data_IF_856286733643
#
_entry.id   IF_856286733643
#
_cell.length_a   1.000
_cell.length_b   1.000
_cell.length_c   1.000
_cell.angle_alpha   90.00
_cell.angle_beta   90.00
_cell.angle_gamma   90.00
#
_symmetry.space_group_name_H-M   'P 1'
#
loop_
_entity.id
_entity.type
_entity.pdbx_description
1 polymer ?
#
# COMPACT_ATOMS: atom_id res chain seq x y z
N UNK A 1 17.16 66.03 -8.65
CA UNK A 1 16.08 65.04 -7.76
C UNK A 1 16.73 63.35 -7.36
N UNK A 2 17.53 63.38 -6.68
CA UNK A 2 18.73 62.39 -6.98
C UNK A 2 17.95 61.25 -5.84
N UNK A 3 17.50 61.90 -4.54
CA UNK A 3 16.26 60.66 -4.00
C UNK A 3 15.92 60.01 -4.17
N UNK A 4 14.64 60.47 -5.11
CA UNK A 4 13.84 59.81 -5.83
C UNK A 4 13.99 59.09 -6.72
N UNK A 5 15.39 58.92 -7.41
CA UNK A 5 16.24 57.90 -8.63
C UNK A 5 16.20 56.73 -7.29
N UNK A 6 16.71 56.98 -6.62
CA UNK A 6 17.82 56.01 -5.37
C UNK A 6 16.75 55.14 -4.60
N UNK A 7 15.61 55.77 -4.73
CA UNK A 7 14.27 55.20 -3.62
C UNK A 7 13.41 54.40 -5.04
N UNK A 8 13.37 54.76 -5.98
CA UNK A 8 12.69 53.99 -7.49
C UNK A 8 14.00 52.84 -7.49
N UNK A 9 15.00 53.44 -7.36
CA UNK A 9 16.27 51.47 -7.35
C UNK A 9 15.76 50.36 -6.21
N UNK A 10 15.87 51.44 -4.88
CA UNK A 10 15.76 50.34 -3.96
C UNK A 10 14.14 49.68 -4.14
N UNK A 11 13.41 49.90 -4.88
CA UNK A 11 12.41 49.76 -4.34
C UNK A 11 11.83 48.36 -5.43
N UNK A 12 12.54 49.10 -6.71
CA UNK A 12 13.04 48.19 -7.62
C UNK A 12 13.26 47.10 -7.49
N UNK A 13 14.88 46.77 -7.11
CA UNK A 13 15.77 46.14 -6.24
C UNK A 13 15.04 45.11 -5.27
N UNK A 14 14.25 45.80 -4.10
CA UNK A 14 13.20 44.65 -3.18
C UNK A 14 11.96 44.43 -3.89
N UNK A 15 11.45 45.12 -4.69
CA UNK A 15 10.29 44.04 -5.51
C UNK A 15 11.06 42.78 -6.34
N UNK A 16 12.13 43.00 -7.31
CA UNK A 16 12.42 41.90 -7.90
C UNK A 16 12.91 41.24 -6.72
N UNK A 17 13.62 41.27 -5.57
CA UNK A 17 13.88 40.57 -4.41
C UNK A 17 12.91 39.93 -4.00
N UNK A 18 11.78 40.10 -3.99
CA UNK A 18 10.30 39.66 -3.11
C UNK A 18 9.46 38.68 -4.30
N UNK A 19 10.14 39.27 -5.59
CA UNK A 19 9.53 38.11 -6.91
C UNK A 19 10.60 37.07 -7.13
N UNK A 20 11.29 37.09 -6.69
CA UNK A 20 12.31 36.15 -6.77
C UNK A 20 12.21 35.10 -5.57
N UNK A 21 12.36 35.93 -4.27
CA UNK A 21 11.97 35.04 -3.19
C UNK A 21 11.07 33.93 -3.25
N UNK A 22 11.01 32.81 -3.12
CA UNK A 22 9.74 31.74 -3.16
C UNK A 22 9.82 31.74 -1.34
N UNK A 23 8.38 31.83 -1.08
CA UNK A 23 7.63 31.68 0.46
C UNK A 23 7.14 30.39 0.61
N UNK A 24 7.15 29.80 -0.27
CA UNK A 24 5.84 28.76 -0.74
C UNK A 24 7.07 27.67 0.34
N UNK A 25 6.40 27.21 2.01
CA UNK A 25 6.47 26.69 3.54
C UNK A 25 5.69 25.46 3.12
N UNK A 26 5.16 24.57 1.66
CA UNK A 26 3.77 23.87 1.84
C UNK A 26 4.73 22.31 1.65
N UNK A 27 4.71 21.44 2.46
CA UNK A 27 5.33 20.33 1.75
C UNK A 27 4.74 19.68 0.74
N UNK A 28 5.44 19.26 -0.23
CA UNK A 28 4.74 18.73 -1.60
C UNK A 28 5.28 17.15 -2.08
N UNK A 29 6.85 17.93 -1.89
CA UNK A 29 7.27 16.05 -2.73
C UNK A 29 8.36 15.90 -1.53
N UNK A 30 8.92 14.37 -1.86
CA UNK A 30 10.04 13.94 -0.87
C UNK A 30 11.05 13.39 -1.77
N UNK A 31 12.34 13.44 -1.57
CA UNK A 31 13.58 13.47 -1.79
C UNK A 31 14.07 12.21 -1.05
N UNK A 32 14.83 11.19 -1.73
CA UNK A 32 15.91 10.49 -0.95
C UNK A 32 16.84 10.13 -1.25
N UNK A 33 17.90 10.49 -0.25
CA UNK A 33 19.44 10.41 -0.54
C UNK A 33 19.68 9.31 1.26
N UNK A 34 20.08 8.13 0.39
CA UNK A 34 20.61 7.02 1.25
C UNK A 34 19.53 6.46 2.69
N UNK A 35 19.79 7.15 3.70
CA UNK A 35 18.84 7.31 4.53
C UNK A 35 18.11 8.54 5.38
N UNK A 36 18.44 9.33 4.08
CA UNK A 36 17.90 11.00 4.97
C UNK A 36 16.59 11.47 3.46
N UNK A 37 15.34 11.87 4.57
CA UNK A 37 14.06 11.50 4.12
C UNK A 37 14.40 13.21 4.01
N UNK A 38 14.43 13.88 2.58
CA UNK A 38 14.04 15.54 2.65
C UNK A 38 12.84 15.44 1.63
N UNK A 39 11.95 16.55 2.45
CA UNK A 39 10.59 17.08 2.42
C UNK A 39 10.94 18.41 1.64
N UNK A 40 9.90 18.64 0.70
CA UNK A 40 10.14 19.80 -0.60
C UNK A 40 8.97 20.21 -0.39
N UNK A 41 9.01 21.48 -0.77
CA UNK A 41 8.09 22.72 -1.81
C UNK A 41 7.44 22.21 -3.16
N UNK A 42 7.06 22.40 -4.06
CA UNK A 42 6.42 21.92 -4.98
C UNK A 42 7.80 23.01 -5.99
N UNK A 43 8.14 23.41 -5.77
CA UNK A 43 9.39 24.00 -6.75
C UNK A 43 11.25 23.12 -6.11
N UNK A 44 10.85 21.96 -5.59
CA UNK A 44 12.24 21.81 -4.89
C UNK A 44 13.05 22.28 -3.81
N UNK A 45 12.83 23.10 -2.96
CA UNK A 45 12.84 23.64 -1.93
C UNK A 45 13.32 22.59 -0.77
N UNK A 46 14.30 22.53 -0.60
CA UNK A 46 13.81 21.66 0.78
C UNK A 46 13.36 22.57 2.31
N UNK A 47 12.80 22.14 2.73
CA UNK A 47 12.08 22.73 3.94
C UNK A 47 12.67 22.46 5.29
N UNK A 48 13.01 21.10 5.57
CA UNK A 48 13.06 19.96 6.65
C UNK A 48 13.76 18.82 5.83
N UNK A 49 14.63 17.98 6.63
CA UNK A 49 14.90 17.11 6.79
C UNK A 49 15.17 15.93 7.95
N UNK A 50 14.64 14.54 7.67
CA UNK A 50 14.82 13.03 8.68
C UNK A 50 15.79 12.11 8.48
N UNK A 51 16.66 11.74 9.16
CA UNK A 51 17.29 10.73 9.47
C UNK A 51 16.53 9.65 9.60
N UNK A 52 16.25 8.69 8.65
CA UNK A 52 15.61 7.41 8.75
C UNK A 52 16.73 6.34 8.94
N UNK A 53 16.37 5.24 9.75
CA UNK A 53 17.28 3.99 10.29
C UNK A 53 17.58 3.08 8.82
N UNK A 54 16.61 3.48 7.97
CA UNK A 54 16.06 2.19 6.86
C UNK A 54 16.99 3.23 5.98
N UNK A 55 17.78 2.58 4.81
CA UNK A 55 18.11 2.89 3.86
C UNK A 55 16.38 3.32 2.41
N UNK A 56 16.29 4.12 2.10
CA UNK A 56 15.05 3.74 1.12
C UNK A 56 15.47 4.12 -0.33
N UNK A 57 16.58 4.01 -0.90
CA UNK A 57 16.88 4.76 -1.77
C UNK A 57 16.50 3.35 -3.34
N UNK A 58 15.97 1.97 -2.30
CA UNK A 58 15.69 0.98 -3.02
C UNK A 58 14.24 1.17 -3.71
N UNK A 59 13.52 2.39 -3.06
CA UNK A 59 12.16 2.30 -3.49
C UNK A 59 11.71 3.34 -4.98
N UNK A 60 12.20 2.63 -5.65
CA UNK A 60 12.02 3.35 -6.83
C UNK A 60 10.58 3.36 -7.64
N UNK A 61 9.48 2.39 -6.81
CA UNK A 61 8.31 2.23 -7.24
C UNK A 61 7.09 3.31 -6.34
N UNK A 62 6.70 4.71 -7.18
CA UNK A 62 5.62 5.84 -6.83
C UNK A 62 4.54 5.02 -5.99
N UNK A 63 4.01 3.89 -5.94
CA UNK A 63 2.98 3.49 -5.57
C UNK A 63 3.34 3.18 -4.00
N UNK A 64 4.73 2.23 -4.05
CA UNK A 64 5.53 1.44 -2.76
C UNK A 64 5.87 3.12 -1.88
N UNK A 65 6.18 3.92 -2.70
CA UNK A 65 6.37 5.09 -1.68
C UNK A 65 5.06 5.92 -0.92
N UNK A 66 4.17 5.89 -1.89
CA UNK A 66 2.49 6.16 -1.09
C UNK A 66 1.78 5.31 0.04
N UNK A 67 2.31 4.07 0.28
CA UNK A 67 2.19 3.37 1.08
C UNK A 67 3.25 3.75 1.93
N UNK A 68 3.83 4.18 2.22
CA UNK A 68 5.26 4.72 3.40
C UNK A 68 4.79 6.21 3.67
N UNK A 69 4.80 7.05 2.62
CA UNK A 69 4.56 8.11 2.96
C UNK A 69 3.22 9.04 2.20
N UNK A 70 2.55 10.22 2.96
CA UNK A 70 1.52 10.77 2.73
C UNK A 70 1.91 12.15 3.28
N UNK A 71 1.09 13.03 2.00
CA UNK A 71 0.84 14.60 2.03
C UNK A 71 -0.45 14.80 2.09
N UNK A 72 -1.09 15.15 3.05
CA UNK A 72 -2.56 15.76 3.91
C UNK A 72 -2.94 17.45 4.61
N UNK A 73 -3.31 17.42 3.83
CA UNK A 73 -3.81 18.71 5.06
C UNK A 73 -4.77 18.23 6.04
N UNK A 74 -4.37 17.70 7.34
CA UNK A 74 -5.16 17.06 8.04
C UNK A 74 -6.03 17.70 8.92
N UNK A 75 -5.21 18.94 9.02
CA UNK A 75 -6.08 20.22 10.26
C UNK A 75 -6.30 21.06 9.54
N UNK A 76 -6.72 21.51 8.02
CA UNK A 76 -7.34 22.04 7.17
C UNK A 76 -6.95 23.59 7.69
N UNK A 77 -5.20 23.72 7.62
CA UNK A 77 -4.86 24.88 7.56
C UNK A 77 -3.76 25.48 6.48
N UNK A 78 -4.41 25.13 5.33
CA UNK A 78 -3.85 25.05 4.40
C UNK A 78 -2.46 24.65 4.00
N UNK A 79 -1.64 23.90 4.75
CA UNK A 79 -0.17 23.27 4.72
C UNK A 79 -0.59 22.18 4.50
N UNK A 80 0.36 21.20 4.11
CA UNK A 80 0.66 19.77 4.45
C UNK A 80 0.93 19.25 5.42
N UNK A 81 0.55 18.39 6.11
CA UNK A 81 1.29 17.46 7.03
C UNK A 81 2.18 15.97 6.62
N UNK A 82 2.91 15.69 7.13
CA UNK A 82 3.55 14.35 6.41
C UNK A 82 2.87 13.61 7.36
N UNK A 83 2.27 12.39 6.90
CA UNK A 83 1.85 10.76 7.52
C UNK A 83 3.14 10.03 6.63
N UNK A 84 3.73 9.58 8.23
CA UNK A 84 4.72 8.14 7.62
C UNK A 84 4.52 7.06 8.45
N UNK A 85 5.00 5.87 7.86
CA UNK A 85 5.01 4.66 8.42
C UNK A 85 6.61 4.06 8.28
N UNK A 86 6.54 3.10 9.51
CA UNK A 86 8.06 2.31 9.71
C UNK A 86 8.98 3.16 9.24
N UNK A 87 8.95 4.26 10.06
CA UNK A 87 10.32 5.28 10.16
C UNK A 87 10.53 4.72 11.27
N UNK A 88 12.11 4.51 11.31
CA UNK A 88 12.98 4.60 12.43
C UNK A 88 14.22 5.76 12.72
N UNK A 89 14.00 6.44 13.36
CA UNK A 89 14.87 7.60 13.69
C UNK A 89 16.05 7.29 14.62
N UNK A 90 17.19 7.50 14.01
CA UNK A 90 18.38 7.42 14.38
C UNK A 90 18.82 8.16 15.58
N UNK A 91 18.18 9.11 16.27
CA UNK A 91 18.72 10.00 17.14
C UNK A 91 17.58 9.78 18.03
N UNK A 92 17.09 8.95 18.14
CA UNK A 92 15.68 9.16 19.50
C UNK A 92 15.87 7.59 20.07
N UNK A 93 15.76 7.38 21.89
CA UNK A 93 16.07 6.77 22.87
C UNK A 93 14.56 5.77 22.29
N UNK A 94 13.67 6.10 21.59
CA UNK A 94 12.65 5.68 21.00
C UNK A 94 13.15 4.37 20.16
N UNK A 95 13.18 3.26 20.67
CA UNK A 95 13.01 2.01 20.42
C UNK A 95 12.62 2.12 18.90
N UNK A 96 12.95 0.94 18.28
CA UNK A 96 12.32 0.43 17.15
C UNK A 96 10.95 0.15 17.66
N UNK A 97 9.96 0.72 17.17
CA UNK A 97 8.27 0.41 17.28
C UNK A 97 7.79 0.05 15.76
N UNK A 98 7.77 -1.14 15.69
CA UNK A 98 7.47 -1.54 14.40
C UNK A 98 5.90 -1.37 14.50
N UNK A 99 5.63 -0.92 13.55
CA UNK A 99 3.89 -0.48 13.47
C UNK A 99 3.30 1.00 13.81
N UNK A 100 4.24 1.89 14.18
CA UNK A 100 4.48 3.28 14.40
C UNK A 100 3.79 3.97 12.98
N UNK A 101 3.07 4.73 13.04
CA UNK A 101 2.33 6.25 12.08
C UNK A 101 2.52 7.03 12.82
N UNK A 102 3.39 8.34 12.32
CA UNK A 102 3.53 9.39 12.76
C UNK A 102 3.29 10.73 11.97
N UNK A 103 2.83 11.56 12.21
CA UNK A 103 2.71 12.68 11.69
C UNK A 103 3.09 14.06 11.82
N UNK A 104 3.40 14.69 10.93
CA UNK A 104 4.73 15.82 11.01
C UNK A 104 4.26 17.10 10.48
N UNK A 105 3.83 18.17 11.44
CA UNK A 105 3.82 19.31 10.65
C UNK A 105 4.50 20.15 9.35
N UNK A 106 4.16 20.76 9.14
CA UNK A 106 4.94 21.15 7.53
C UNK A 106 6.43 21.83 8.00
N UNK A 107 6.51 21.86 9.36
CA UNK A 107 8.00 22.65 9.76
C UNK A 107 8.83 21.30 10.48
N UNK A 108 8.40 20.26 10.10
CA UNK A 108 8.85 19.09 11.22
C UNK A 108 8.60 18.55 11.93
N UNK A 109 8.15 19.14 13.06
CA UNK A 109 7.50 19.13 14.30
C UNK A 109 6.10 18.00 14.43
N UNK A 110 6.82 16.75 15.08
CA UNK A 110 5.33 16.03 15.32
C UNK A 110 4.03 16.06 15.96
N UNK A 111 3.09 16.15 15.79
CA UNK A 111 1.83 16.16 15.27
C UNK A 111 1.14 15.87 16.65
N UNK A 112 1.32 14.03 16.37
CA UNK A 112 0.79 12.59 16.39
C UNK A 112 1.63 11.68 16.24
N UNK A 113 1.23 10.80 17.14
CA UNK A 113 2.09 9.03 16.92
C UNK A 113 0.92 8.04 17.38
N UNK A 114 0.95 6.84 16.36
CA UNK A 114 -0.22 5.57 16.68
C UNK A 114 1.10 4.45 16.92
N UNK A 115 0.88 3.37 17.35
CA UNK A 115 1.56 2.68 17.24
C UNK A 115 0.46 1.25 17.00
N UNK A 116 0.16 0.29 16.15
CA UNK A 116 -0.35 -0.88 16.04
C UNK A 116 0.13 -2.29 16.73
N UNK A 117 -1.13 -2.36 18.12
CA UNK A 117 -0.75 -3.58 18.68
C UNK A 117 -1.76 -4.05 19.44
N UNK A 118 -2.58 -4.31 18.21
CA UNK A 118 -4.14 -5.09 18.67
C UNK A 118 -3.83 -6.33 18.51
N UNK A 119 -3.91 -7.48 19.90
CA UNK A 119 -4.11 -8.29 20.15
C UNK A 119 -4.55 -9.38 18.85
N UNK A 120 -4.49 -10.33 18.40
CA UNK A 120 -5.40 -11.42 18.11
C UNK A 120 -4.78 -12.97 18.26
N UNK A 121 -5.51 -13.75 18.42
CA UNK A 121 -5.35 -14.95 18.72
C UNK A 121 -5.63 -16.56 17.35
N UNK A 122 -4.68 -16.61 16.94
CA UNK A 122 -4.89 -18.05 16.00
C UNK A 122 -4.44 -19.42 16.64
N UNK A 123 -5.57 -20.40 16.67
CA UNK A 123 -5.39 -22.46 17.30
C UNK A 123 -4.99 -21.69 18.89
N UNK A 124 -5.66 -20.49 19.41
CA UNK A 124 -5.02 -20.53 20.85
C UNK A 124 -4.33 -19.99 21.25
N UNK A 125 -3.19 -19.55 20.68
CA UNK A 125 -1.87 -18.80 20.59
C UNK A 125 -2.01 -17.58 19.78
N UNK A 126 -1.47 -16.73 20.75
CA UNK A 126 -1.30 -14.95 21.04
C UNK A 126 -0.41 -14.71 19.36
N UNK A 127 -0.77 -14.06 18.27
CA UNK A 127 0.28 -13.54 17.38
C UNK A 127 1.14 -12.29 18.09
N UNK A 128 2.23 -12.22 17.25
CA UNK A 128 2.82 -11.48 17.25
C UNK A 128 2.45 -9.96 17.29
N UNK A 129 3.03 -9.12 18.25
CA UNK A 129 2.50 -8.19 18.52
C UNK A 129 3.00 -6.95 17.47
N UNK A 130 4.12 -7.45 17.05
CA UNK A 130 4.85 -6.52 16.42
C UNK A 130 4.76 -6.13 14.59
N UNK A 131 4.04 -5.20 14.68
CA UNK A 131 3.35 -5.38 12.80
C UNK A 131 4.41 -4.28 12.16
N UNK A 132 4.30 -4.50 11.09
CA UNK A 132 4.78 -3.41 9.69
C UNK A 132 3.30 -2.85 9.73
N UNK A 133 3.19 -1.44 9.21
CA UNK A 133 2.50 -0.62 8.73
C UNK A 133 2.49 -0.18 7.62
N UNK A 134 1.51 -0.05 6.95
CA UNK A 134 1.49 0.75 5.31
C UNK A 134 0.29 1.81 5.20
N UNK A 135 0.04 2.50 4.66
CA UNK A 135 -0.73 3.62 3.92
C UNK A 135 -1.87 3.02 3.41
N UNK A 136 -2.66 3.18 3.51
CA UNK A 136 -3.81 3.08 2.21
C UNK A 136 -4.04 4.22 1.92
N UNK A 137 -5.00 5.09 1.85
CA UNK A 137 -5.26 6.49 1.20
C UNK A 137 -6.19 7.51 2.56
N UNK A 138 -6.41 8.70 2.61
CA UNK A 138 -7.36 9.40 3.28
C UNK A 138 -8.21 10.04 2.93
N UNK A 139 -9.26 9.29 3.38
CA UNK A 139 -10.18 10.00 2.86
C UNK A 139 -11.57 10.94 3.78
N UNK A 140 -12.08 11.88 3.37
CA UNK A 140 -12.14 12.96 3.99
C UNK A 140 -13.95 12.74 3.65
N UNK A 141 -15.10 12.69 4.96
CA UNK A 141 -16.21 12.73 5.02
C UNK A 141 -16.63 13.91 5.69
N UNK A 142 -17.22 15.13 5.32
CA UNK A 142 -17.39 16.33 6.02
C UNK A 142 -16.05 16.87 6.72
N UNK A 143 -16.12 17.67 7.47
CA UNK A 143 -14.71 17.81 8.20
C UNK A 143 -13.99 16.92 8.87
N UNK A 144 -14.17 15.80 8.68
CA UNK A 144 -13.45 14.66 9.06
C UNK A 144 -12.79 13.80 8.48
N UNK A 145 -11.40 13.81 8.67
CA UNK A 145 -10.31 13.14 8.07
C UNK A 145 -10.13 11.69 8.51
N UNK A 146 -10.73 10.94 7.77
CA UNK A 146 -10.07 9.19 8.41
C UNK A 146 -8.55 8.45 7.15
N UNK A 147 -7.82 8.24 8.09
CA UNK A 147 -6.45 7.58 7.49
C UNK A 147 -7.09 5.71 7.74
N UNK A 148 -6.34 5.50 6.63
CA UNK A 148 -6.79 4.01 6.14
C UNK A 148 -5.66 3.12 6.06
N UNK A 149 -5.00 2.16 6.80
CA UNK A 149 -3.88 1.45 7.13
C UNK A 149 -3.81 0.38 7.28
N UNK A 150 -2.89 -0.31 6.67
CA UNK A 150 -2.37 -2.18 6.83
C UNK A 150 -1.57 -1.92 8.06
N UNK A 151 -2.06 -3.09 8.93
CA UNK A 151 -0.69 -3.55 9.93
C UNK A 151 -0.69 -5.16 9.43
N UNK A 152 0.86 -5.67 9.22
CA UNK A 152 0.97 -7.02 9.05
C UNK A 152 2.19 -7.54 10.13
N UNK A 153 2.28 -8.72 10.57
CA UNK A 153 2.77 -8.94 11.48
C UNK A 153 4.07 -9.55 10.78
N UNK A 154 4.60 -10.98 11.80
CA UNK A 154 6.13 -11.89 11.26
C UNK A 154 5.38 -12.74 11.07
N UNK A 155 4.16 -13.31 11.57
CA UNK A 155 3.70 -14.70 11.22
C UNK A 155 3.04 -14.56 9.95
N UNK A 156 1.86 -14.19 10.44
CA UNK A 156 0.55 -14.39 9.02
C UNK A 156 -0.69 -13.41 9.73
N UNK A 157 -0.98 -12.73 10.83
CA UNK A 157 -1.71 -12.07 10.89
C UNK A 157 -1.73 -10.88 10.67
N UNK A 158 -2.75 -10.48 9.92
CA UNK A 158 -2.62 -8.76 9.26
C UNK A 158 -3.79 -7.91 9.07
N UNK A 159 -4.27 -6.81 9.35
CA UNK A 159 -5.09 -6.38 9.37
C UNK A 159 -5.79 -4.70 8.61
N UNK A 160 -6.85 -4.25 8.44
CA UNK A 160 -6.55 -3.09 8.35
C UNK A 160 -7.46 -2.35 9.17
N UNK A 161 -7.09 -1.02 9.50
CA UNK A 161 -7.41 -0.30 10.31
C UNK A 161 -7.70 1.04 9.93
N UNK A 162 -8.46 1.90 10.92
CA UNK A 162 -8.87 3.30 10.85
C UNK A 162 -8.03 4.48 11.80
N UNK A 163 -7.83 5.61 11.47
CA UNK A 163 -7.26 6.55 12.55
C UNK A 163 -7.87 7.81 11.85
N UNK A 164 -7.74 8.71 12.79
CA UNK A 164 -8.59 9.92 12.79
C UNK A 164 -7.28 10.86 12.32
N UNK A 165 -7.18 11.11 11.19
CA UNK A 165 -5.47 11.75 10.57
C UNK A 165 -5.53 12.82 11.12
N UNK A 166 -6.62 13.72 12.33
CA UNK A 166 -5.90 14.77 12.69
C UNK A 166 -5.48 14.97 14.18
N UNK A 167 -5.46 14.03 14.46
CA UNK A 167 -5.19 13.63 15.79
C UNK A 167 -4.70 11.98 16.57
N UNK A 168 -4.30 11.32 15.13
CA UNK A 168 -3.38 9.82 15.03
C UNK A 168 -4.84 8.84 16.29
N UNK A 169 -5.96 9.41 16.70
CA UNK A 169 -6.93 8.25 18.09
C UNK A 169 -7.44 7.38 16.58
N UNK A 170 -7.43 5.98 17.23
CA UNK A 170 -8.13 4.89 17.14
C UNK A 170 -9.52 4.83 16.49
N UNK A 171 -9.97 4.81 15.40
CA UNK A 171 -11.18 4.40 15.22
C UNK A 171 -11.54 3.10 15.59
N UNK A 172 -12.67 2.90 15.89
CA UNK A 172 -13.04 1.14 15.94
C UNK A 172 -12.89 0.46 15.10
N UNK A 173 -13.38 -0.49 15.13
CA UNK A 173 -13.24 -1.95 14.03
C UNK A 173 -11.98 -2.07 13.30
N UNK A 174 -11.93 -3.15 13.13
CA UNK A 174 -10.57 -3.70 12.53
C UNK A 174 -11.01 -5.34 11.61
N UNK A 175 -10.42 -5.04 10.22
CA UNK A 175 -10.85 -6.17 9.32
C UNK A 175 -9.25 -6.88 9.49
N UNK A 176 -9.19 -7.91 9.84
CA UNK A 176 -8.44 -9.08 10.05
C UNK A 176 -8.33 -10.03 8.87
N UNK A 177 -7.41 -10.27 8.02
CA UNK A 177 -6.50 -11.37 7.91
C UNK A 177 -6.04 -12.43 7.96
N UNK A 178 -6.02 -14.12 8.30
CA UNK A 178 -5.22 -14.66 8.32
C UNK A 178 -3.88 -15.39 7.18
N UNK A 179 -3.54 -14.00 6.99
CA UNK A 179 -2.01 -13.55 5.83
C UNK A 179 -2.20 -12.29 5.99
N UNK A 180 -1.21 -12.12 4.95
CA UNK A 180 -0.45 -10.17 4.93
C UNK A 180 -1.67 -9.74 3.59
N UNK A 181 -2.03 -8.60 4.01
CA UNK A 181 -2.24 -7.39 3.21
C UNK A 181 -1.15 -6.65 2.46
N UNK A 182 -1.21 -6.75 1.14
CA UNK A 182 0.02 -6.35 0.01
C UNK A 182 -0.27 -5.26 -0.05
N UNK A 183 -1.55 -4.64 -0.38
CA UNK A 183 -2.12 -2.98 -1.38
C UNK A 183 -3.67 -2.66 -0.88
N UNK A 184 -3.51 -2.15 -1.47
CA UNK A 184 -5.47 -1.55 -1.58
C UNK A 184 -5.77 0.12 -1.43
N UNK A 185 -6.84 -0.39 -2.55
CA UNK A 185 -7.37 1.16 -3.10
C UNK A 185 -8.99 1.56 -2.62
N UNK A 186 -8.98 2.89 -2.28
CA UNK A 186 -10.27 3.11 -1.49
C UNK A 186 -11.03 4.41 -2.88
N UNK A 187 -12.18 3.89 -3.30
CA UNK A 187 -12.76 4.87 -4.30
C UNK A 187 -14.17 3.78 -4.53
N UNK A 188 -15.33 5.14 -4.70
CA UNK A 188 -16.47 4.55 -5.45
C UNK A 188 -16.77 3.71 -6.83
N UNK A 189 -16.33 2.76 -7.11
CA UNK A 189 -16.12 1.89 -8.12
C UNK A 189 -16.97 2.05 -8.57
N UNK A 190 -18.07 1.39 -8.13
CA UNK A 190 -19.90 0.80 -8.47
C UNK A 190 -20.89 1.76 -8.70
N UNK A 191 -20.44 3.07 -8.30
CA UNK A 191 -20.89 4.53 -8.72
C UNK A 191 -22.08 4.23 -8.14
N UNK A 192 -22.63 3.96 -7.10
CA UNK A 192 -23.44 3.68 -5.90
C UNK A 192 -23.35 5.56 -4.55
N UNK A 193 -22.05 5.74 -4.83
CA UNK A 193 -22.16 7.36 -3.92
C UNK A 193 -21.31 6.57 -2.74
N UNK A 194 -21.35 5.25 -2.50
CA UNK A 194 -20.18 5.29 -1.45
C UNK A 194 -19.23 4.35 -1.58
N UNK A 195 -17.90 4.58 -0.38
CA UNK A 195 -16.69 3.96 -1.02
C UNK A 195 -16.70 2.70 -0.64
N UNK A 196 -15.97 2.09 -1.63
CA UNK A 196 -16.03 0.61 -1.25
C UNK A 196 -13.69 0.57 -0.92
N UNK A 197 -13.48 -0.42 0.13
CA UNK A 197 -11.61 -0.49 -0.50
C UNK A 197 -11.83 -2.01 -0.99
N UNK A 198 -11.12 -1.81 -2.18
CA UNK A 198 -10.27 -2.79 -2.93
C UNK A 198 -9.17 -3.50 -2.14
N UNK A 199 -8.79 -5.02 -1.76
CA UNK A 199 -7.55 -5.47 -1.03
C UNK A 199 -6.87 -6.45 -1.49
N UNK A 200 -5.60 -6.60 -2.02
CA UNK A 200 -4.72 -7.73 -2.44
C UNK A 200 -4.09 -7.97 -1.23
N UNK A 201 -4.56 -9.39 -1.11
CA UNK A 201 -3.51 -10.32 0.11
C UNK A 201 -3.36 -11.43 -0.21
N UNK A 202 -2.28 -12.09 0.53
CA UNK A 202 -2.20 -13.76 0.97
C UNK A 202 -2.94 -14.52 1.85
N UNK A 203 -4.00 -15.28 1.34
CA UNK A 203 -4.45 -16.04 2.64
C UNK A 203 -3.72 -17.61 2.91
N UNK A 204 -2.94 -17.33 3.63
CA UNK A 204 -3.03 -18.64 4.88
C UNK A 204 -3.52 -19.80 4.45
N UNK A 205 -4.54 -19.34 4.84
CA UNK A 205 -5.43 -20.61 4.80
C UNK A 205 -6.27 -21.38 3.39
N UNK A 206 -6.17 -20.35 2.23
CA UNK A 206 -6.02 -21.13 0.95
C UNK A 206 -5.16 -21.12 0.46
N UNK A 207 -3.87 -21.16 0.92
CA UNK A 207 -2.53 -20.42 0.30
C UNK A 207 -2.68 -20.20 -1.04
N UNK A 208 -2.95 -19.00 -1.24
CA UNK A 208 -2.64 -17.93 -2.53
C UNK A 208 -3.43 -16.45 -2.10
N UNK A 209 -2.66 -15.68 -3.54
CA UNK A 209 -3.57 -14.77 -3.70
C UNK A 209 -4.50 -14.41 -3.42
N UNK A 210 -5.15 -13.55 -2.50
CA UNK A 210 -6.65 -13.11 -3.00
C UNK A 210 -7.22 -11.56 -3.47
N UNK A 211 -8.15 -11.48 -3.82
CA UNK A 211 -8.75 -10.15 -4.26
C UNK A 211 -9.71 -9.73 -3.39
N UNK A 212 -10.18 -8.86 -2.17
CA UNK A 212 -11.76 -8.68 -1.54
C UNK A 212 -11.78 -7.29 -1.77
N UNK A 213 -13.20 -6.85 -2.17
CA UNK A 213 -13.85 -5.54 -2.61
C UNK A 213 -14.88 -5.99 -1.01
N UNK A 214 -14.95 -4.81 -0.23
CA UNK A 214 -15.73 -4.37 1.02
C UNK A 214 -15.89 -2.86 1.06
N UNK A 215 -16.94 -2.58 1.28
CA UNK A 215 -17.75 -1.03 1.82
C UNK A 215 -16.56 -1.03 3.09
N UNK A 216 -16.54 0.46 2.81
CA UNK A 216 -15.64 1.29 4.00
C UNK A 216 -16.83 0.84 5.24
N UNK A 217 -18.13 0.82 5.43
CA UNK A 217 -18.51 1.04 6.84
C UNK A 217 -18.77 -0.64 7.22
N UNK A 218 -17.96 -1.32 6.33
CA UNK A 218 -18.24 -2.86 6.65
C UNK A 218 -16.72 -3.46 7.28
N UNK A 219 -15.75 -2.50 7.20
CA UNK A 219 -14.56 -2.28 7.56
C UNK A 219 -14.09 -3.43 9.23
N UNK A 220 -14.82 -4.47 9.43
CA UNK A 220 -14.56 -4.88 10.73
C UNK A 220 -14.81 -6.71 10.54
N UNK A 221 -14.48 -7.44 11.03
CA UNK A 221 -14.01 -8.90 11.65
C UNK A 221 -12.85 -9.42 10.79
N UNK A 222 -13.07 -10.90 10.17
CA UNK A 222 -11.67 -11.85 9.66
C UNK A 222 -12.59 -12.11 8.16
N UNK A 223 -11.60 -12.27 7.40
CA UNK A 223 -11.74 -12.69 5.89
C UNK A 223 -11.63 -13.91 5.54
N UNK A 224 -12.52 -14.76 5.19
CA UNK A 224 -12.88 -15.96 5.38
C UNK A 224 -11.50 -16.80 4.99
N UNK A 225 -11.08 -18.01 5.88
CA UNK A 225 -9.95 -18.82 5.58
C UNK A 225 -10.09 -20.34 6.22
N UNK A 226 -9.22 -21.51 6.50
CA UNK A 226 -9.65 -22.68 6.85
C UNK A 226 -9.46 -22.27 8.36
N UNK A 227 -9.70 -23.77 8.79
CA UNK A 227 -9.98 -23.62 10.20
C UNK A 227 -8.85 -24.16 11.16
N UNK A 228 -7.76 -23.90 10.79
CA UNK A 228 -6.13 -23.77 11.08
C UNK A 228 -5.80 -22.08 11.46
N UNK A 229 -6.68 -21.68 10.96
CA UNK A 229 -5.87 -20.15 10.42
C UNK A 229 -7.33 -18.88 11.05
N UNK A 230 -8.43 -19.44 11.54
CA UNK A 230 -9.19 -18.47 12.09
C UNK A 230 -8.71 -17.66 13.44
N UNK A 231 -9.22 -16.86 13.20
CA UNK A 231 -9.20 -15.99 14.67
C UNK A 231 -10.26 -16.29 15.62
N UNK A 232 -10.02 -16.48 16.88
CA UNK A 232 -10.82 -16.83 18.10
C UNK A 232 -11.71 -15.04 18.17
N UNK A 233 -13.05 -15.40 18.32
CA UNK A 233 -13.81 -14.28 18.94
C UNK A 233 -13.79 -13.68 17.97
N UNK A 234 -13.50 -13.63 16.55
CA UNK A 234 -13.42 -12.60 15.61
C UNK A 234 -14.69 -13.23 14.47
N UNK A 235 -15.76 -12.47 14.30
CA UNK A 235 -16.99 -12.88 12.98
C UNK A 235 -16.32 -12.77 12.09
N UNK A 236 -17.36 -13.41 10.92
CA UNK A 236 -16.56 -13.50 9.56
C UNK A 236 -17.17 -11.66 8.82
N UNK A 237 -16.08 -11.20 8.37
CA UNK A 237 -16.32 -9.86 7.45
C UNK A 237 -17.17 -10.00 6.56
N UNK A 238 -17.90 -9.25 6.43
CA UNK A 238 -18.91 -8.68 5.08
C UNK A 238 -18.48 -8.10 4.45
N UNK A 239 -17.90 -9.01 3.77
CA UNK A 239 -17.43 -8.51 2.23
C UNK A 239 -18.08 -8.72 0.60
N UNK A 240 -17.97 -7.46 -0.19
CA UNK A 240 -18.75 -7.42 -1.34
C UNK A 240 -18.35 -8.64 -2.17
N UNK A 241 -17.15 -8.70 -2.50
CA UNK A 241 -16.65 -10.28 -3.26
C UNK A 241 -15.30 -10.60 -2.96
N UNK A 242 -14.87 -11.76 -2.96
CA UNK A 242 -13.78 -12.00 -2.69
C UNK A 242 -13.53 -12.98 -3.77
N UNK A 243 -12.31 -12.46 -4.46
CA UNK A 243 -11.44 -13.57 -5.69
C UNK A 243 -10.22 -13.77 -5.24
N UNK A 244 -10.13 -15.64 -5.40
CA UNK A 244 -8.79 -16.71 -5.08
C UNK A 244 -8.09 -16.44 -6.48
N UNK A 245 -7.08 -15.99 -6.49
CA UNK A 245 -6.14 -16.28 -7.98
C UNK A 245 -5.35 -17.60 -8.00
N UNK A 246 -5.13 -18.57 -8.84
CA UNK A 246 -4.81 -19.52 -8.89
C UNK A 246 -2.89 -19.62 -8.43
N UNK A 247 -2.26 -20.56 -7.69
CA UNK A 247 -1.20 -21.14 -7.60
C UNK A 247 -0.66 -21.66 -9.34
N UNK A 248 -0.03 -20.58 -10.22
CA UNK A 248 0.53 -21.64 -11.36
C UNK A 248 1.06 -22.73 -10.82
N UNK A 249 1.19 -23.42 -12.17
CA UNK A 249 2.09 -25.16 -12.28
C UNK A 249 3.48 -24.63 -11.81
N UNK A 250 3.93 -23.52 -12.50
CA UNK A 250 5.49 -22.64 -12.45
C UNK A 250 6.22 -22.75 -11.07
N UNK A 251 5.22 -21.99 -10.40
CA UNK A 251 5.35 -21.48 -9.08
C UNK A 251 5.35 -22.82 -8.27
N UNK A 252 4.29 -23.97 -8.44
CA UNK A 252 4.34 -25.02 -7.70
C UNK A 252 6.19 -25.70 -8.36
N UNK A 253 6.05 -25.94 -9.19
CA UNK A 253 7.14 -26.55 -9.50
C UNK A 253 8.63 -25.89 -8.88
N UNK A 254 9.06 -24.43 -8.84
CA UNK A 254 9.34 -24.03 -7.54
C UNK A 254 9.58 -24.20 -5.88
N UNK A 255 8.26 -25.06 -5.52
CA UNK A 255 8.17 -25.34 -4.28
C UNK A 255 7.93 -23.84 -3.40
N UNK A 256 7.21 -22.81 -4.23
CA UNK A 256 6.57 -21.84 -3.59
C UNK A 256 5.27 -22.10 -3.33
N UNK A 257 4.74 -22.02 -2.07
CA UNK A 257 3.71 -22.32 -1.11
C UNK A 257 2.39 -21.47 -1.57
N UNK A 258 2.44 -20.20 -2.26
CA UNK A 258 1.81 -19.62 -2.49
C UNK A 258 2.21 -18.48 -3.64
N UNK A 259 1.44 -17.60 -4.66
CA UNK A 259 1.70 -16.71 -5.13
C UNK A 259 1.59 -15.07 -4.53
N UNK A 260 1.92 -14.34 -4.69
CA UNK A 260 2.71 -12.74 -3.92
C UNK A 260 1.76 -11.46 -4.98
N UNK A 261 0.91 -11.08 -4.47
CA UNK A 261 0.95 -9.07 -5.45
C UNK A 261 2.39 -8.79 -4.70
N UNK A 262 2.49 -7.91 -5.81
CA UNK A 262 3.55 -6.88 -5.59
C UNK A 262 2.94 -5.49 -4.41
N UNK A 263 3.27 -5.22 -3.19
CA UNK A 263 3.10 -3.83 -3.02
C UNK A 263 3.21 -2.84 -3.84
N UNK A 264 2.13 -1.89 -3.62
CA UNK A 264 1.61 -0.84 -4.71
C UNK A 264 1.73 -1.56 -6.41
N UNK A 265 1.06 -2.47 -6.35
CA UNK A 265 0.86 -3.66 -7.95
C UNK A 265 -0.91 -3.12 -8.10
N UNK A 266 -1.79 -3.05 -7.16
CA UNK A 266 -2.56 -2.82 -7.61
C UNK A 266 -3.17 -1.58 -7.96
N UNK A 267 -3.88 -1.76 -9.12
CA UNK A 267 -4.34 -0.58 -10.23
C UNK A 267 -5.58 -0.53 -9.99
N UNK A 268 -6.04 0.49 -10.61
CA UNK A 268 -7.72 0.89 -10.89
C UNK A 268 -7.33 1.91 -12.23
N UNK A 269 -7.85 1.46 -13.45
CA UNK A 269 -7.94 2.42 -14.36
C UNK A 269 -9.04 2.05 -15.46
N UNK A 270 -9.65 2.90 -16.19
CA UNK A 270 -10.53 2.58 -17.31
C UNK A 270 -11.74 1.83 -16.93
N UNK A 271 -12.33 2.00 -15.70
CA UNK A 271 -13.15 1.14 -14.76
C UNK A 271 -12.44 -0.42 -14.39
N UNK A 272 -11.14 -0.89 -14.83
CA UNK A 272 -10.49 -2.11 -14.30
C UNK A 272 -9.87 -2.17 -13.32
N UNK A 273 -9.80 -3.03 -12.17
CA UNK A 273 -8.43 -3.61 -11.81
C UNK A 273 -7.40 -4.37 -12.36
N UNK A 274 -6.20 -4.01 -12.00
CA UNK A 274 -5.26 -4.72 -12.76
C UNK A 274 -4.05 -4.82 -11.56
N UNK A 275 -3.95 -6.04 -11.56
CA UNK A 275 -2.77 -6.32 -10.59
C UNK A 275 -1.64 -7.63 -10.90
N UNK A 276 -0.53 -7.89 -10.77
CA UNK A 276 0.84 -8.64 -10.92
C UNK A 276 0.73 -9.35 -9.35
N UNK A 277 0.55 -10.65 -9.62
CA UNK A 277 1.56 -12.25 -8.88
C UNK A 277 2.88 -12.00 -8.75
N UNK A 278 3.79 -12.44 -8.47
CA UNK A 278 5.36 -12.82 -8.59
C UNK A 278 5.06 -14.78 -8.58
N UNK A 279 5.11 -15.15 -9.19
CA UNK A 279 5.22 -16.56 -8.99
C UNK A 279 6.69 -16.93 -8.97
N UNK A 280 7.63 -16.61 -8.98
CA UNK A 280 8.82 -16.87 -8.57
C UNK A 280 9.24 -15.85 -7.41
N UNK A 281 9.65 -15.80 -6.44
CA UNK A 281 10.31 -14.89 -5.05
C UNK A 281 11.19 -15.11 -5.30
N UNK A 282 11.92 -16.08 -5.39
CA UNK A 282 13.61 -15.62 -5.21
C UNK A 282 14.61 -15.15 -6.39
N UNK A 283 13.97 -15.17 -7.46
CA UNK A 283 14.77 -14.67 -8.36
C UNK A 283 14.66 -12.70 -8.49
N UNK A 284 15.99 -12.03 -9.12
CA UNK A 284 15.60 -10.83 -9.52
C UNK A 284 14.76 -10.25 -10.59
N UNK A 285 14.36 -10.93 -10.92
CA UNK A 285 13.62 -10.93 -12.15
C UNK A 285 12.44 -11.66 -11.58
N UNK A 286 11.43 -11.44 -11.28
CA UNK A 286 10.05 -12.08 -10.85
C UNK A 286 9.60 -12.62 -11.99
N UNK A 287 9.09 -13.93 -12.30
CA UNK A 287 8.18 -14.33 -12.81
C UNK A 287 7.15 -14.20 -13.08
N UNK A 288 6.30 -13.18 -13.65
CA UNK A 288 4.93 -12.70 -13.09
C UNK A 288 3.91 -12.93 -13.90
N UNK A 289 2.53 -12.97 -13.75
CA UNK A 289 1.73 -13.15 -13.62
C UNK A 289 0.65 -11.59 -13.97
N UNK A 290 -0.34 -10.88 -14.41
CA UNK A 290 -0.85 -9.79 -14.62
C UNK A 290 -2.55 -10.49 -14.86
N UNK A 291 -3.25 -9.67 -14.01
CA UNK A 291 -4.92 -10.21 -13.95
C UNK A 291 -5.36 -9.04 -14.35
N UNK A 292 -6.54 -8.57 -14.85
CA UNK A 292 -7.55 -7.76 -14.98
C UNK A 292 -9.02 -8.58 -14.29
N UNK A 293 -9.71 -7.55 -13.73
CA UNK A 293 -11.36 -7.63 -13.59
C UNK A 293 -11.58 -5.87 -13.76
N UNK A 294 -13.17 -6.32 -13.79
CA UNK A 294 -13.86 -5.15 -13.76
C UNK A 294 -13.58 -4.84 -12.76
N UNK A 295 -14.76 -3.37 -12.31
CA UNK A 295 -15.23 -3.08 -11.31
C UNK A 295 -16.10 -4.41 -10.60
N UNK A 296 -16.73 -5.26 -11.18
CA UNK A 296 -17.46 -6.01 -10.31
C UNK A 296 -16.50 -7.13 -9.57
N UNK A 297 -15.33 -7.51 -9.49
CA UNK A 297 -14.26 -7.99 -9.54
C UNK A 297 -14.76 -9.35 -10.91
N UNK A 298 -15.34 -9.38 -11.51
CA UNK A 298 -15.61 -10.36 -12.77
C UNK A 298 -14.14 -10.52 -13.79
N UNK A 299 -13.66 -11.55 -13.86
CA UNK A 299 -12.48 -11.79 -14.41
C UNK A 299 -12.69 -11.07 -15.92
N UNK A 300 -11.36 -10.40 -16.33
CA UNK A 300 -11.50 -10.29 -17.85
C UNK A 300 -10.46 -10.47 -18.58
N UNK A 301 -8.93 -10.90 -17.81
CA UNK A 301 -8.10 -11.13 -18.95
C UNK A 301 -6.87 -11.51 -17.99
N UNK A 302 -6.32 -12.26 -18.80
CA UNK A 302 -4.79 -12.81 -18.07
C UNK A 302 -3.72 -12.93 -18.85
N UNK A 303 -2.55 -12.43 -18.41
CA UNK A 303 -1.02 -12.13 -19.27
C UNK A 303 -0.05 -12.48 -18.55
N UNK A 304 0.65 -13.41 -18.73
CA UNK A 304 1.90 -13.83 -18.26
C UNK A 304 3.35 -12.91 -19.25
N UNK A 305 4.00 -12.41 -18.17
CA UNK A 305 5.49 -11.56 -18.81
C UNK A 305 6.41 -12.37 -19.47
N UNK A 306 7.07 -11.95 -20.41
CA UNK A 306 8.05 -12.36 -20.69
C UNK A 306 9.07 -13.02 -20.46
N UNK A 307 9.56 -13.29 -18.63
CA UNK A 307 10.06 -13.77 -18.22
C UNK A 307 9.54 -14.92 -18.13
N UNK A 308 8.21 -15.13 -17.39
CA UNK A 308 7.75 -16.52 -16.97
C UNK A 308 7.63 -17.25 -18.36
N UNK A 309 6.88 -16.74 -19.24
CA UNK A 309 7.03 -17.51 -20.85
C UNK A 309 8.41 -18.07 -20.82
N UNK A 310 9.47 -17.48 -20.94
CA UNK A 310 10.47 -17.99 -21.76
C UNK A 310 11.31 -19.31 -20.26
N UNK A 311 10.83 -18.93 -19.06
CA UNK A 311 11.17 -19.73 -18.08
C UNK A 311 10.14 -21.03 -18.13
N UNK A 312 9.11 -20.91 -18.06
CA UNK A 312 7.62 -21.92 -18.18
C UNK A 312 7.84 -22.69 -19.40
N UNK A 313 7.88 -22.04 -20.27
CA UNK A 313 8.26 -22.44 -22.28
C UNK A 313 8.98 -23.67 -22.30
N UNK A 314 10.32 -23.05 -21.54
CA UNK A 314 11.44 -24.15 -21.70
C UNK A 314 11.37 -25.02 -20.50
N UNK A 315 10.53 -24.97 -19.57
CA UNK A 315 10.81 -26.28 -18.56
C UNK A 315 9.64 -27.43 -19.01
N UNK A 316 8.42 -26.94 -19.96
CA UNK A 316 7.65 -27.32 -21.06
C UNK A 316 8.30 -28.11 -21.92
N UNK A 317 9.19 -27.99 -22.54
CA UNK A 317 9.88 -28.41 -23.67
C UNK A 317 11.06 -29.02 -23.25
N UNK A 318 11.40 -29.07 -22.24
CA UNK A 318 12.36 -30.10 -21.32
C UNK A 318 11.52 -31.22 -20.65
N UNK A 319 10.39 -31.18 -20.94
CA UNK A 319 9.32 -32.22 -20.23
C UNK A 319 8.81 -32.10 -18.67
N UNK A 320 9.36 -31.05 -18.02
CA UNK A 320 9.66 -30.81 -16.58
C UNK A 320 8.20 -30.17 -16.16
N UNK A 321 7.72 -29.56 -17.17
CA UNK A 321 6.01 -29.24 -17.24
C UNK A 321 5.34 -29.63 -17.78
N UNK A 322 4.16 -30.24 -17.42
CA UNK A 322 3.29 -30.47 -18.66
C UNK A 322 2.69 -29.16 -19.96
N UNK A 323 2.24 -29.69 -21.01
CA UNK A 323 1.74 -28.52 -22.02
C UNK A 323 0.49 -28.03 -21.58
N UNK A 324 -0.03 -27.12 -22.30
CA UNK A 324 0.30 -26.12 -23.30
C UNK A 324 1.65 -25.55 -23.01
N UNK A 325 2.29 -24.51 -23.70
CA UNK A 325 2.64 -23.48 -23.64
C UNK A 325 2.24 -22.31 -23.22
N UNK A 326 2.54 -21.44 -23.11
CA UNK A 326 2.09 -20.38 -22.28
C UNK A 326 1.61 -19.34 -22.87
N UNK A 327 2.24 -18.77 -24.02
CA UNK A 327 1.54 -17.78 -24.95
C UNK A 327 0.21 -18.54 -25.73
N UNK A 328 -1.34 -19.77 -24.88
CA UNK A 328 -1.48 -20.07 -26.24
C UNK A 328 -2.84 -20.03 -25.01
N UNK A 329 -4.30 -19.95 -25.81
CA UNK A 329 -5.65 -19.47 -25.17
C UNK A 329 -5.69 -21.20 -24.34
N UNK A 330 -5.40 -22.55 -24.27
CA UNK A 330 -5.58 -23.48 -23.39
C UNK A 330 -4.68 -22.85 -22.13
N UNK A 331 -3.75 -22.38 -21.97
CA UNK A 331 -2.77 -21.96 -20.93
C UNK A 331 -3.77 -20.82 -20.27
N UNK A 332 -4.30 -19.63 -20.82
CA UNK A 332 -5.10 -18.85 -20.34
C UNK A 332 -6.13 -19.61 -19.70
N UNK A 333 -6.75 -20.33 -20.43
CA UNK A 333 -8.04 -20.91 -19.64
C UNK A 333 -7.54 -21.82 -18.24
N UNK A 334 -6.70 -22.05 -18.93
CA UNK A 334 -6.10 -23.15 -17.42
C UNK A 334 -6.05 -22.52 -15.99
N UNK A 335 -5.37 -21.36 -16.33
CA UNK A 335 -5.14 -19.90 -15.29
C UNK A 335 -6.85 -19.42 -14.62
N UNK A 336 -7.53 -18.79 -15.95
CA UNK A 336 -9.02 -18.61 -15.83
C UNK A 336 -10.14 -19.73 -15.05
N UNK A 337 -9.51 -20.73 -15.37
CA UNK A 337 -10.53 -21.90 -14.93
C UNK A 337 -10.16 -22.10 -13.33
N UNK A 338 -8.87 -21.76 -13.14
CA UNK A 338 -8.23 -21.83 -11.58
C UNK A 338 -8.56 -20.67 -10.40
N UNK A 339 -8.89 -19.43 -11.28
CA UNK A 339 -9.96 -18.75 -9.95
C UNK A 339 -10.81 -18.62 -9.94
N UNK A 340 -11.01 -19.11 -8.55
CA UNK A 340 -12.23 -19.17 -7.45
C UNK A 340 -12.73 -17.97 -6.56
N UNK A 341 -14.28 -17.46 -7.22
CA UNK A 341 -15.42 -16.42 -6.41
C UNK A 341 -15.90 -17.21 -5.40
N UNK A 342 -15.80 -16.44 -3.88
CA UNK A 342 -16.40 -16.89 -2.94
C UNK A 342 -17.18 -15.61 -2.54
#
# INVERSE_FOLDING_TARGET
>A
NWVSAVVTVLLAVLFAFLFVMDFDENPALVSINGKFLHIENKKGRVLWTKKLGLDLERIENKNIAKMIYRFENVNQDEFNELILCNEFFDNTTDTINPGRIVCFDYKGKQLWQYVFNDPIYAKGELQPLFYSTYLIDVKTQGNTKTLYAIAANSNFASAVFKLNASNGERIKNTLWNAGHFHDGIIGDFNKDGENEIVLTAINNGFERTMIVSIDLKNLTGQLPTTQNYLFHQVEEANYNKLVLLPVTDFAKFLGARFNITLRGGLRYLNNEFSLTTAEDITSNSPANVNYRFNYDLKFLDVECSDVFQIIRDSLVAKGQLEPPFTNTPEYELKLRNGIIYR
#
